data_IF_129724589356
#
_entry.id   IF_129724589356
#
_cell.length_a   1.000
_cell.length_b   1.000
_cell.length_c   1.000
_cell.angle_alpha   90.00
_cell.angle_beta   90.00
_cell.angle_gamma   90.00
#
_symmetry.space_group_name_H-M   'P 1'
#
loop_
_entity.id
_entity.type
_entity.pdbx_description
1 polymer ?
#
# COMPACT_ATOMS: atom_id res chain seq x y z
N UNK A 1 -10.47 -12.60 3.59
CA UNK A 1 -9.17 -12.50 2.89
C UNK A 1 -8.29 -11.37 3.31
N UNK A 2 -7.23 -11.85 4.26
CA UNK A 2 -6.45 -10.86 5.16
C UNK A 2 -6.31 -9.69 4.18
N UNK A 3 -6.08 -8.12 5.12
CA UNK A 3 -5.67 -7.37 4.26
C UNK A 3 -4.50 -6.81 3.83
N UNK A 4 -3.72 -7.61 4.75
CA UNK A 4 -1.90 -7.77 4.67
C UNK A 4 -1.62 -8.67 3.44
N UNK A 5 -2.57 -9.28 3.13
CA UNK A 5 -2.07 -10.06 1.78
C UNK A 5 -2.31 -9.43 0.18
N UNK A 6 -3.45 -8.38 0.75
CA UNK A 6 -3.85 -7.52 -0.37
C UNK A 6 -2.93 -6.40 -0.55
N UNK A 7 -2.61 -5.92 0.66
CA UNK A 7 -1.68 -4.41 -0.01
C UNK A 7 -0.25 -5.27 -0.04
N UNK A 8 0.58 -6.36 0.22
CA UNK A 8 1.48 -6.85 -0.19
C UNK A 8 1.68 -7.58 -1.88
N UNK A 9 0.15 -7.83 -2.08
CA UNK A 9 -0.19 -8.05 -3.58
C UNK A 9 -0.19 -7.28 -4.27
N UNK A 10 -0.82 -6.04 -3.84
CA UNK A 10 -0.69 -4.63 -4.62
C UNK A 10 0.28 -4.36 -5.16
N UNK A 11 1.57 -4.19 -3.80
CA UNK A 11 2.96 -3.83 -3.86
C UNK A 11 3.88 -4.41 -4.59
N UNK A 12 3.36 -6.05 -4.69
CA UNK A 12 4.41 -6.52 -5.92
C UNK A 12 3.46 -6.80 -7.29
N UNK A 13 1.96 -6.33 -7.40
CA UNK A 13 2.00 -6.19 -8.32
C UNK A 13 2.43 -4.94 -9.45
N UNK A 14 3.07 -3.86 -8.63
CA UNK A 14 3.77 -2.49 -8.80
C UNK A 14 4.90 -2.91 -9.19
N UNK A 15 5.55 -4.70 -9.04
CA UNK A 15 6.88 -4.59 -8.74
C UNK A 15 7.82 -4.33 -7.98
N UNK A 16 7.19 -3.69 -6.84
CA UNK A 16 8.03 -3.05 -5.61
C UNK A 16 8.29 -4.05 -4.41
N UNK A 17 9.59 -3.74 -3.69
CA UNK A 17 9.69 -3.92 -3.01
C UNK A 17 9.41 -3.46 -1.33
N UNK A 18 9.47 -3.64 -0.20
CA UNK A 18 8.79 -2.77 0.74
C UNK A 18 9.77 -1.45 1.02
N UNK A 19 11.17 -1.44 0.78
CA UNK A 19 11.71 -0.55 0.91
C UNK A 19 11.67 0.68 -0.35
N UNK A 20 11.39 0.13 -1.79
CA UNK A 20 11.29 1.18 -2.19
C UNK A 20 9.42 1.80 -2.43
N UNK A 21 8.70 0.96 -1.88
CA UNK A 21 7.25 1.21 -1.21
C UNK A 21 7.32 2.33 -0.24
N UNK A 22 8.17 2.03 0.43
CA UNK A 22 8.36 2.96 1.95
C UNK A 22 9.17 4.47 1.28
N UNK A 23 9.76 4.41 0.47
CA UNK A 23 10.63 5.80 -0.21
C UNK A 23 9.56 6.23 -0.74
N UNK A 24 8.69 5.60 -1.63
CA UNK A 24 7.33 6.14 -2.37
C UNK A 24 6.23 6.84 -1.53
N UNK A 25 6.43 6.33 -0.09
CA UNK A 25 5.68 7.06 0.75
C UNK A 25 6.34 8.27 1.34
N UNK A 26 7.29 8.07 1.53
CA UNK A 26 7.89 8.85 2.12
C UNK A 26 8.19 8.80 3.51
N UNK A 27 7.98 6.97 4.11
CA UNK A 27 8.39 7.04 5.42
C UNK A 27 9.24 5.78 5.69
N UNK A 28 9.42 5.30 6.79
CA UNK A 28 10.81 4.40 7.17
C UNK A 28 10.28 2.99 6.52
N UNK A 29 11.41 2.01 6.10
CA UNK A 29 10.95 0.64 5.94
C UNK A 29 10.17 0.19 6.83
N UNK A 30 10.67 0.33 8.29
CA UNK A 30 9.75 -0.54 9.47
C UNK A 30 8.47 0.09 9.95
N UNK A 31 7.88 1.65 9.14
CA UNK A 31 6.92 2.07 9.36
C UNK A 31 6.34 1.27 8.03
N UNK A 32 6.33 1.17 7.08
CA UNK A 32 6.09 0.28 5.85
C UNK A 32 5.77 -0.85 6.16
N UNK A 33 6.60 -1.98 6.94
CA UNK A 33 6.49 -2.98 7.35
C UNK A 33 4.96 -2.96 8.19
N UNK A 34 5.66 -2.12 9.36
CA UNK A 34 4.27 -2.36 10.35
C UNK A 34 3.00 -1.86 9.48
N UNK A 35 2.89 -1.08 8.61
CA UNK A 35 1.78 -1.06 7.88
C UNK A 35 0.84 -2.07 6.73
N UNK A 36 1.77 -2.63 6.18
CA UNK A 36 1.91 -3.89 5.75
C UNK A 36 1.15 -4.90 6.68
N UNK A 37 1.30 -5.19 7.65
CA UNK A 37 1.21 -6.09 8.41
C UNK A 37 0.17 -5.53 9.40
N UNK A 38 -0.42 -4.65 9.35
CA UNK A 38 -1.61 -4.29 10.13
C UNK A 38 -1.60 -3.88 11.29
N UNK A 39 -0.27 -3.59 11.89
CA UNK A 39 0.14 -3.36 12.60
C UNK A 39 -0.35 -2.16 13.03
N UNK A 40 -0.05 -1.06 12.24
CA UNK A 40 -0.61 0.22 12.27
C UNK A 40 -1.11 0.53 10.87
N UNK A 41 -2.25 1.62 11.29
CA UNK A 41 -2.86 1.88 9.75
C UNK A 41 -1.87 3.13 9.01
N UNK A 42 -2.42 3.01 7.83
CA UNK A 42 -2.41 3.68 6.49
C UNK A 42 -2.58 5.22 7.06
N UNK A 43 -2.01 6.32 7.01
CA UNK A 43 -2.75 7.41 7.11
C UNK A 43 -3.74 7.83 5.99
N UNK A 44 -4.54 8.70 5.55
CA UNK A 44 -5.04 9.30 4.45
C UNK A 44 -4.16 9.85 3.33
N UNK A 45 -3.25 10.69 4.02
CA UNK A 45 -2.11 10.68 3.05
C UNK A 45 -1.58 9.92 2.13
N UNK A 46 -1.06 8.74 2.88
CA UNK A 46 -0.64 7.55 2.47
C UNK A 46 -1.48 6.48 1.53
N UNK A 47 -2.89 6.47 1.73
CA UNK A 47 -3.96 5.80 0.99
C UNK A 47 -4.07 6.84 -0.11
N UNK A 48 -4.33 8.05 -0.35
CA UNK A 48 -4.34 8.67 -1.56
C UNK A 48 -3.15 8.09 -2.16
N UNK A 49 -2.19 8.08 -2.01
CA UNK A 49 -0.96 7.43 -2.73
C UNK A 49 -0.95 6.43 -3.05
N UNK A 50 -0.96 5.38 -2.29
CA UNK A 50 -1.32 3.95 -3.12
C UNK A 50 -2.64 3.67 -3.66
N UNK A 51 -3.71 4.36 -3.69
CA UNK A 51 -5.05 4.55 -4.72
C UNK A 51 -4.11 4.91 -6.59
N UNK A 52 -3.20 6.04 -5.66
CA UNK A 52 -2.47 6.87 -7.58
C UNK A 52 -1.75 5.81 -8.10
N UNK A 53 -0.65 5.51 -7.31
CA UNK A 53 -0.11 4.68 -7.86
C UNK A 53 -0.61 3.38 -8.73
N UNK A 54 -1.91 2.59 -7.87
CA UNK A 54 -2.24 1.82 -8.04
C UNK A 54 -3.09 1.89 -9.83
N UNK A 55 -3.65 2.86 -9.77
CA UNK A 55 -3.96 2.81 -11.12
C UNK A 55 -3.14 2.84 -12.64
N UNK A 56 -1.84 2.44 -12.53
CA UNK A 56 -0.96 1.91 -13.43
C UNK A 56 -1.59 0.00 -13.71
N UNK A 57 -1.75 -0.46 -12.37
CA UNK A 57 -1.99 -1.92 -12.56
C UNK A 57 -3.48 -2.09 -12.19
N UNK A 58 -4.46 -1.43 -11.51
CA UNK A 58 -5.69 -2.03 -10.57
C UNK A 58 -6.69 -0.63 -12.01
N UNK A 59 -7.93 -1.17 -12.79
CA UNK A 59 -8.84 -0.40 -13.15
C UNK A 59 -9.84 0.02 -11.97
N UNK A 60 -9.83 1.16 -12.18
CA UNK A 60 -10.40 2.31 -11.30
C UNK A 60 -10.52 1.99 -9.40
N UNK A 61 -9.39 1.92 -9.13
CA UNK A 61 -8.91 1.94 -7.68
C UNK A 61 -9.74 2.46 -6.62
N UNK A 62 -10.43 2.52 -5.89
CA UNK A 62 -11.05 3.36 -4.81
C UNK A 62 -10.25 3.02 -3.20
N UNK A 63 -10.26 3.77 -2.45
CA UNK A 63 -9.86 3.94 -0.86
C UNK A 63 -10.67 2.84 -0.01
N UNK A 64 -11.88 2.83 -0.46
CA UNK A 64 -13.01 1.60 0.14
C UNK A 64 -12.52 0.31 -0.15
N UNK A 65 -11.99 0.10 -1.61
CA UNK A 65 -12.20 -1.41 -2.14
C UNK A 65 -10.23 -1.73 -2.04
N UNK A 66 -9.29 -0.80 -1.37
CA UNK A 66 -7.96 -1.02 -1.31
C UNK A 66 -8.32 -1.49 0.35
N UNK A 67 -8.91 -0.48 1.17
CA UNK A 67 -8.31 -0.58 2.25
C UNK A 67 -9.39 -1.35 3.61
N UNK A 68 -10.60 -0.88 2.81
CA UNK A 68 -12.06 -1.58 4.46
C UNK A 68 -12.59 -2.69 2.59
#
# INVERSE_FOLDING_TARGET
MDLKNRIAGYRKMLGLTQSEMAERLNISLTAYFNKENEITPFSDKEKVIIRDMLKEVVENPSIDSIFF
#
